data_IF_053302440691
#
_entry.id   IF_053302440691
#
_cell.length_a   1.000
_cell.length_b   1.000
_cell.length_c   1.000
_cell.angle_alpha   90.00
_cell.angle_beta   90.00
_cell.angle_gamma   90.00
#
_symmetry.space_group_name_H-M   'P 1'
#
loop_
_entity.id
_entity.type
_entity.pdbx_description
1 polymer ?
#
# COMPACT_ATOMS: atom_id res chain seq x y z
N UNK A 1 -9.80 8.87 -1.16
CA UNK A 1 -10.73 9.60 -0.98
C UNK A 1 -11.74 10.38 -1.90
N UNK A 2 -10.92 11.41 -2.77
CA UNK A 2 -11.18 12.01 -3.57
C UNK A 2 -11.95 11.40 -5.08
N UNK A 3 -11.72 9.98 -5.44
CA UNK A 3 -11.97 9.34 -6.18
C UNK A 3 -13.78 8.81 -5.39
N UNK A 4 -13.91 8.93 -4.09
CA UNK A 4 -14.91 8.18 -3.88
C UNK A 4 -15.95 8.87 -3.13
N UNK A 5 -15.71 10.52 -3.11
CA UNK A 5 -16.43 11.38 -2.31
C UNK A 5 -16.60 12.89 -3.29
N UNK A 6 -15.69 12.85 -4.36
CA UNK A 6 -15.26 14.30 -5.11
C UNK A 6 -16.78 14.19 -6.21
N UNK A 7 -17.08 15.37 -6.77
CA UNK A 7 -17.67 15.32 -8.09
C UNK A 7 -17.18 14.09 -9.40
N UNK A 8 -17.95 13.81 -10.20
CA UNK A 8 -17.86 12.90 -11.23
C UNK A 8 -17.39 13.88 -12.17
N UNK A 9 -17.03 15.07 -12.22
CA UNK A 9 -16.42 15.97 -13.08
C UNK A 9 -15.04 15.66 -13.11
N UNK A 10 -14.09 16.06 -11.42
CA UNK A 10 -13.28 16.20 -11.16
C UNK A 10 -12.03 14.52 -11.04
N UNK A 11 -12.94 13.23 -11.34
CA UNK A 11 -12.66 11.85 -11.05
C UNK A 11 -11.41 12.00 -12.30
N UNK A 12 -10.98 12.68 -13.08
CA UNK A 12 -9.88 11.93 -13.87
C UNK A 12 -8.99 12.56 -13.05
N UNK A 13 -8.88 14.01 -12.07
CA UNK A 13 -7.91 14.54 -11.91
C UNK A 13 -7.74 13.61 -10.42
N UNK A 14 -8.51 12.89 -9.45
CA UNK A 14 -7.96 12.46 -8.34
C UNK A 14 -7.36 10.60 -8.93
N UNK A 15 -7.84 10.22 -9.95
CA UNK A 15 -7.51 9.19 -10.74
C UNK A 15 -6.05 9.11 -11.17
N UNK A 16 -5.57 10.43 -11.67
CA UNK A 16 -4.04 10.30 -12.19
C UNK A 16 -3.30 10.68 -10.77
N UNK A 17 -3.99 11.19 -9.55
CA UNK A 17 -3.30 11.38 -8.55
C UNK A 17 -3.01 10.28 -7.74
N UNK A 18 -3.92 9.43 -7.93
CA UNK A 18 -3.75 7.93 -7.16
C UNK A 18 -3.15 7.39 -7.63
N UNK A 19 -2.83 7.18 -9.47
CA UNK A 19 -2.13 6.29 -9.89
C UNK A 19 -0.53 6.77 -9.89
N UNK A 20 -0.59 7.86 -9.72
CA UNK A 20 1.15 8.91 -9.27
C UNK A 20 1.71 8.47 -8.32
N UNK A 21 1.25 8.56 -6.83
CA UNK A 21 0.88 7.91 -5.60
C UNK A 21 1.36 6.29 -5.56
N UNK A 22 0.61 5.67 -6.16
CA UNK A 22 0.78 4.48 -5.93
C UNK A 22 2.29 4.16 -7.18
N UNK A 23 2.47 4.19 -7.59
CA UNK A 23 3.23 4.03 -8.81
C UNK A 23 4.55 4.40 -8.34
N UNK A 24 4.74 5.66 -7.44
CA UNK A 24 5.86 6.12 -7.06
C UNK A 24 6.22 5.16 -5.37
N UNK A 25 5.09 4.98 -4.49
CA UNK A 25 5.18 4.27 -3.66
C UNK A 25 5.65 3.11 -3.89
N UNK A 26 5.65 2.28 -4.90
CA UNK A 26 5.97 1.13 -5.72
C UNK A 26 7.23 1.28 -5.83
N UNK A 27 7.62 2.17 -6.72
CA UNK A 27 9.09 1.93 -7.10
C UNK A 27 9.74 2.74 -6.41
N UNK A 28 9.41 3.79 -4.96
CA UNK A 28 10.24 3.68 -3.76
C UNK A 28 10.63 2.01 -2.97
N UNK A 29 9.17 1.42 -2.69
CA UNK A 29 9.51 0.45 -2.08
C UNK A 29 10.63 -0.56 -2.46
N UNK A 30 10.20 -0.98 -4.24
CA UNK A 30 11.23 -2.01 -4.90
C UNK A 30 12.64 -1.37 -4.52
N UNK A 31 13.20 -0.07 -4.54
CA UNK A 31 14.34 0.55 -4.06
C UNK A 31 14.55 0.42 -2.99
N UNK A 32 14.31 0.79 -2.27
CA UNK A 32 14.18 0.31 -0.89
C UNK A 32 14.57 -1.55 -0.50
N UNK A 33 13.99 -2.04 -0.82
CA UNK A 33 14.40 -3.51 -1.06
C UNK A 33 15.64 -3.94 -1.63
N UNK A 34 16.04 -3.28 -2.67
CA UNK A 34 17.46 -3.62 -3.52
C UNK A 34 18.24 -2.65 -2.42
N UNK A 35 18.45 -1.33 -2.46
CA UNK A 35 19.42 -0.38 -1.45
C UNK A 35 19.80 -1.22 0.09
N UNK A 36 18.85 -2.32 0.45
CA UNK A 36 18.99 -2.73 2.32
C UNK A 36 19.26 -4.10 1.82
N UNK A 37 19.36 -4.56 0.47
CA UNK A 37 19.65 -6.52 0.66
C UNK A 37 21.17 -6.71 0.32
N UNK A 38 21.86 -7.48 1.18
CA UNK A 38 23.49 -7.77 0.69
C UNK A 38 23.80 -8.40 -0.69
N UNK A 39 22.73 -8.97 -1.27
CA UNK A 39 23.07 -9.31 -2.79
C UNK A 39 21.66 -9.40 -3.60
N UNK A 40 21.68 -9.90 -4.82
CA UNK A 40 20.91 -9.97 -5.45
C UNK A 40 20.01 -10.79 -5.36
N UNK A 41 20.02 -12.25 -4.80
CA UNK A 41 19.38 -13.38 -4.21
C UNK A 41 18.80 -12.90 -2.52
N UNK A 42 19.30 -11.87 -1.93
CA UNK A 42 18.52 -11.65 -1.07
C UNK A 42 17.23 -10.76 -1.67
N UNK A 43 17.51 -9.57 -2.37
CA UNK A 43 16.91 -8.79 -2.68
C UNK A 43 15.49 -9.97 -3.65
N UNK A 44 15.54 -10.29 -4.39
CA UNK A 44 14.90 -11.15 -5.13
C UNK A 44 14.22 -12.43 -3.85
N UNK A 45 14.61 -12.62 -3.06
CA UNK A 45 13.59 -13.22 -1.75
C UNK A 45 12.37 -12.17 -1.52
N UNK A 46 12.80 -11.19 -0.58
CA UNK A 46 12.72 -10.18 0.02
C UNK A 46 11.52 -9.54 -0.68
N UNK A 47 11.85 -9.73 -2.32
CA UNK A 47 10.44 -8.83 -3.18
C UNK A 47 9.33 -10.13 -3.16
N UNK A 48 9.96 -11.48 -3.71
CA UNK A 48 8.68 -12.63 -3.80
C UNK A 48 8.12 -12.70 -2.18
N UNK A 49 8.73 -12.14 -1.28
CA UNK A 49 8.03 -12.48 -0.13
C UNK A 49 6.85 -10.80 0.54
N UNK A 50 7.95 -10.06 0.25
CA UNK A 50 6.63 -8.59 -0.11
C UNK A 50 5.64 -8.86 -0.98
N UNK A 51 5.53 -9.24 -2.16
CA UNK A 51 4.98 -9.84 -3.37
C UNK A 51 4.01 -10.55 -2.75
N UNK A 52 4.14 -11.98 -2.34
CA UNK A 52 3.57 -12.83 -2.09
C UNK A 52 2.50 -12.49 -0.58
N UNK A 53 3.12 -12.09 0.16
CA UNK A 53 2.46 -11.52 1.61
C UNK A 53 1.07 -10.33 0.79
N UNK A 54 1.78 -9.24 0.30
CA UNK A 54 0.98 -8.11 -0.15
C UNK A 54 -0.40 -8.80 -1.47
N UNK A 55 0.45 -9.27 -2.07
CA UNK A 55 -1.23 -9.64 -2.89
C UNK A 55 -1.84 -10.66 -2.34
N UNK A 56 -1.78 -11.62 -1.51
CA UNK A 56 -2.31 -12.64 -0.52
C UNK A 56 -3.24 -11.67 0.04
N UNK A 57 -2.90 -10.50 1.37
CA UNK A 57 -3.67 -9.43 1.71
C UNK A 57 -4.57 -8.87 1.22
N UNK A 58 -4.25 -8.26 -0.73
CA UNK A 58 -5.28 -7.59 -1.09
C UNK A 58 -6.21 -8.43 -1.84
N UNK A 59 -5.56 -9.67 -2.16
CA UNK A 59 -7.05 -10.81 -2.16
C UNK A 59 -8.27 -10.78 -1.53
N UNK A 60 -8.28 -10.28 -0.31
CA UNK A 60 -9.07 -10.06 0.67
C UNK A 60 -9.93 -9.23 1.04
N UNK A 61 -9.34 -8.23 -0.04
CA UNK A 61 -9.61 -6.77 0.14
C UNK A 61 -11.34 -6.68 -0.61
N UNK A 62 -11.31 -7.24 -1.68
CA UNK A 62 -12.73 -7.69 -2.10
C UNK A 62 -13.71 -8.05 -1.05
N UNK A 63 -13.27 -8.90 -0.51
CA UNK A 63 -14.46 -9.46 0.52
C UNK A 63 -14.94 -8.80 1.67
N UNK A 64 -13.74 -8.18 2.02
CA UNK A 64 -14.08 -7.15 3.61
C UNK A 64 -14.92 -6.02 2.94
N UNK A 65 -14.56 -4.99 1.58
CA UNK A 65 -15.71 -4.61 0.62
C UNK A 65 -17.06 -4.83 0.89
N UNK A 66 -17.17 -6.10 1.02
CA UNK A 66 -18.35 -6.87 0.29
C UNK A 66 -19.19 -7.16 2.23
N UNK A 67 -18.77 -7.71 2.45
CA UNK A 67 -18.99 -7.72 4.37
C UNK A 67 -19.55 -6.11 4.85
N UNK A 68 -18.62 -4.88 4.43
CA UNK A 68 -18.76 -3.89 4.96
C UNK A 68 -19.88 -3.13 4.50
N UNK A 69 -20.46 -3.30 3.04
CA UNK A 69 -21.48 -3.11 2.26
C UNK A 69 -22.79 -3.50 2.89
N UNK A 70 -22.08 -4.97 3.09
CA UNK A 70 -23.65 -5.78 3.58
C UNK A 70 -24.05 -5.59 5.01
N UNK A 71 -22.90 -5.20 6.03
CA UNK A 71 -23.21 -4.44 6.97
C UNK A 71 -24.24 -3.10 7.39
N UNK A 72 -23.30 -2.28 5.84
CA UNK A 72 -23.88 -0.72 6.50
C UNK A 72 -25.02 -0.02 5.70
N UNK A 73 -25.08 -1.25 4.85
CA UNK A 73 -25.78 -0.75 2.84
C UNK A 73 -25.28 0.37 2.17
N UNK A 74 -24.44 0.82 2.64
CA UNK A 74 -23.37 2.09 2.18
C UNK A 74 -22.10 1.50 1.55
N UNK A 75 -21.76 2.37 0.20
CA UNK A 75 -20.56 2.08 -0.65
C UNK A 75 -19.68 3.31 0.03
N UNK A 76 -20.07 5.05 0.52
CA UNK A 76 -19.23 5.58 1.30
C UNK A 76 -18.65 5.51 2.64
N UNK A 77 -18.59 4.18 3.31
CA UNK A 77 -17.67 3.23 4.48
C UNK A 77 -16.22 2.83 4.39
N UNK A 78 -16.10 2.91 2.84
CA UNK A 78 -15.32 2.35 2.42
C UNK A 78 -13.74 3.20 2.53
N UNK A 79 -14.37 4.64 2.11
CA UNK A 79 -13.49 5.49 2.91
C UNK A 79 -13.14 4.96 4.21
N UNK A 80 -13.28 4.52 5.17
CA UNK A 80 -12.69 4.26 6.51
C UNK A 80 -12.02 2.82 6.29
N UNK A 81 -12.08 2.11 6.00
CA UNK A 81 -11.11 1.10 5.32
C UNK A 81 -10.20 1.38 4.44
N UNK A 82 -10.31 2.20 3.23
CA UNK A 82 -8.88 2.79 2.74
C UNK A 82 -8.24 3.45 3.50
N UNK A 83 -8.65 5.08 4.44
CA UNK A 83 -8.19 5.46 5.43
C UNK A 83 -7.17 4.39 6.75
N UNK A 84 -8.04 3.32 7.14
CA UNK A 84 -7.23 2.74 8.08
C UNK A 84 -5.87 2.18 7.33
N UNK A 85 -6.25 1.79 6.08
CA UNK A 85 -4.92 0.75 5.05
C UNK A 85 -3.39 1.95 4.19
N UNK A 86 -4.00 3.61 4.06
CA UNK A 86 -3.43 4.62 3.91
C UNK A 86 -2.19 4.83 5.62
N UNK A 87 -3.39 4.84 6.00
CA UNK A 87 -2.46 5.16 7.38
C UNK A 87 -1.64 3.95 8.16
N UNK A 88 -2.03 2.96 7.95
CA UNK A 88 -1.00 1.58 8.00
C UNK A 88 0.48 1.85 7.10
N UNK A 89 0.02 2.17 5.89
CA UNK A 89 1.21 2.25 4.97
C UNK A 89 1.79 3.37 5.37
N UNK A 90 1.25 4.64 5.68
CA UNK A 90 1.99 5.86 5.89
C UNK A 90 3.28 5.17 7.18
N UNK A 91 2.57 4.56 8.03
CA UNK A 91 3.27 4.24 9.36
C UNK A 91 4.40 3.14 9.06
N UNK A 92 4.03 2.07 8.15
CA UNK A 92 5.10 1.59 7.58
C UNK A 92 6.05 2.11 6.84
N UNK A 93 5.85 3.10 5.99
CA UNK A 93 6.99 4.07 5.01
C UNK A 93 7.64 4.91 5.67
N UNK A 94 7.34 5.23 6.83
CA UNK A 94 7.93 5.76 7.91
C UNK A 94 8.74 4.98 8.66
N UNK A 95 8.94 3.73 9.26
CA UNK A 95 9.70 3.26 9.76
C UNK A 95 10.32 2.45 8.73
N UNK A 96 10.26 2.11 7.52
CA UNK A 96 11.10 1.69 6.49
C UNK A 96 11.76 2.61 6.22
N UNK A 97 11.88 3.92 5.97
CA UNK A 97 12.61 5.27 5.77
C UNK A 97 13.50 5.87 6.58
N UNK A 98 13.28 5.30 8.25
CA UNK A 98 14.32 5.88 9.04
C UNK A 98 15.24 4.95 8.53
N UNK A 99 16.95 6.24 9.09
CA UNK A 99 18.15 5.61 8.42
C UNK A 99 18.73 4.86 9.78
N UNK A 100 18.06 3.40 9.98
CA UNK A 100 18.27 2.35 10.92
C UNK A 100 18.94 1.52 10.00
N UNK A 101 20.50 1.17 10.10
CA UNK A 101 21.04 0.21 9.36
C UNK A 101 21.40 -1.43 10.62
N UNK A 102 20.40 -2.11 9.93
CA UNK A 102 20.62 -3.47 10.72
C UNK A 102 21.85 -3.90 10.52
N UNK A 103 22.51 -3.55 11.72
CA UNK A 103 23.71 -4.17 12.38
C UNK A 103 23.59 -5.53 12.73
N UNK A 104 24.17 -6.11 11.86
CA UNK A 104 24.85 -7.94 12.19
C UNK A 104 25.70 -7.95 13.60
N UNK A 105 24.68 -8.22 14.85
CA UNK A 105 25.28 -8.95 15.60
C UNK A 105 26.47 -9.74 15.85
N UNK A 106 27.69 -8.97 16.15
CA UNK A 106 28.78 -9.63 16.74
C UNK A 106 28.57 -10.76 17.24
#
# INVERSE_FOLDING_TARGET
>A
MGCLYAPLSTLWWWAVLLGLGQGGNFSVALSLIVLRSADVRVAASLSAMTQGIGYTMAAAGPYLMGVLHDLTGSWAVMGWLFSAIALASLVAGSLAGRNRTLHAGE
#
